data_IF_886594093146
#
_entry.id   IF_886594093146
#
_cell.length_a   1.000
_cell.length_b   1.000
_cell.length_c   1.000
_cell.angle_alpha   90.00
_cell.angle_beta   90.00
_cell.angle_gamma   90.00
#
_symmetry.space_group_name_H-M   'P 1'
#
loop_
_entity.id
_entity.type
_entity.pdbx_description
1 polymer ?
#
# COMPACT_ATOMS: atom_id res chain seq x y z
N UNK A 1 22.87 35.27 7.24
CA UNK A 1 22.70 34.72 6.02
C UNK A 1 22.82 33.40 6.16
N UNK A 2 23.32 32.78 7.69
CA UNK A 2 23.41 31.16 7.90
C UNK A 2 22.22 30.63 7.94
N UNK A 3 20.58 31.41 7.56
CA UNK A 3 19.12 30.57 7.84
C UNK A 3 18.93 30.23 6.56
N UNK A 4 19.42 31.21 4.97
CA UNK A 4 19.54 31.01 3.86
C UNK A 4 19.52 29.90 3.11
N UNK A 5 20.78 29.23 3.89
CA UNK A 5 21.54 27.90 3.15
C UNK A 5 20.58 26.46 3.69
N UNK A 6 20.22 26.42 5.34
CA UNK A 6 19.94 25.98 5.55
C UNK A 6 18.17 25.56 4.89
N UNK A 7 17.48 27.08 4.71
CA UNK A 7 16.29 27.07 3.84
C UNK A 7 16.34 25.97 2.54
N UNK A 8 17.63 26.98 2.00
CA UNK A 8 17.94 26.35 0.61
C UNK A 8 18.11 24.91 0.44
N UNK A 9 18.99 24.19 1.74
CA UNK A 9 18.97 22.43 1.39
C UNK A 9 18.10 22.32 1.71
N UNK A 10 17.21 22.34 2.90
CA UNK A 10 15.73 21.62 2.90
C UNK A 10 14.54 21.66 1.80
N UNK A 11 14.97 23.00 1.04
CA UNK A 11 14.05 22.96 0.03
C UNK A 11 14.70 22.29 -1.38
N UNK A 12 16.00 21.64 -1.36
CA UNK A 12 16.42 21.07 -2.40
C UNK A 12 16.22 19.75 -1.79
N UNK A 13 16.45 19.32 -0.42
CA UNK A 13 15.89 17.65 -0.03
C UNK A 13 14.88 17.13 -0.46
N UNK A 14 13.43 18.75 -0.07
CA UNK A 14 12.26 18.27 0.16
C UNK A 14 12.12 17.88 -1.94
N UNK A 15 12.54 18.36 -2.69
CA UNK A 15 12.05 18.75 -3.91
C UNK A 15 13.14 17.10 -4.48
N UNK A 16 13.93 16.83 -4.17
CA UNK A 16 14.69 15.60 -4.31
C UNK A 16 13.87 14.49 -4.09
N UNK A 17 13.25 14.28 -2.77
CA UNK A 17 12.03 13.56 -2.23
C UNK A 17 10.94 13.71 -3.53
N UNK A 18 10.38 14.27 -3.82
CA UNK A 18 9.45 14.70 -4.18
C UNK A 18 9.56 14.04 -5.60
N UNK A 19 10.98 14.25 -5.93
CA UNK A 19 11.03 13.29 -7.75
C UNK A 19 11.57 12.44 -7.68
N UNK A 20 12.20 11.40 -5.85
CA UNK A 20 11.90 10.38 -6.45
C UNK A 20 10.72 9.71 -6.31
N UNK A 21 9.89 10.22 -5.26
CA UNK A 21 8.53 9.76 -5.35
C UNK A 21 7.54 9.49 -6.75
N UNK A 22 8.30 10.71 -7.15
CA UNK A 22 7.50 10.61 -8.55
C UNK A 22 7.51 10.32 -10.04
N UNK A 23 8.96 10.09 -9.50
CA UNK A 23 10.01 9.39 -10.96
C UNK A 23 9.92 7.81 -10.45
N UNK A 24 9.46 7.14 -9.28
CA UNK A 24 9.42 5.82 -9.11
C UNK A 24 9.28 5.36 -10.38
N UNK A 25 10.28 4.12 -11.36
CA UNK A 25 9.98 3.44 -12.30
C UNK A 25 8.60 3.13 -11.87
N UNK A 26 7.61 2.83 -13.05
CA UNK A 26 6.41 2.15 -13.09
C UNK A 26 6.10 0.94 -12.79
N UNK A 27 5.99 0.73 -11.27
CA UNK A 27 5.37 -0.86 -10.80
C UNK A 27 4.81 -1.48 -11.71
N UNK A 28 4.92 -2.44 -12.22
CA UNK A 28 3.69 -2.75 -12.33
C UNK A 28 2.52 -2.93 -11.39
N UNK A 29 1.95 -2.82 -12.17
CA UNK A 29 0.25 -1.93 -11.30
C UNK A 29 -0.11 -3.62 -10.18
N UNK A 30 -0.40 -3.22 -9.14
CA UNK A 30 -0.55 -4.74 -8.22
C UNK A 30 -1.47 -5.09 -8.86
N UNK A 31 -1.06 -6.83 -8.48
CA UNK A 31 -2.09 -7.01 -9.09
C UNK A 31 -3.50 -6.94 -8.35
N UNK A 32 -4.55 -7.55 -9.17
CA UNK A 32 -6.06 -7.39 -8.68
C UNK A 32 -6.17 -8.28 -7.84
N UNK A 33 -7.01 -7.65 -6.69
CA UNK A 33 -7.78 -8.49 -5.34
C UNK A 33 -8.28 -9.91 -6.07
N UNK A 34 -9.07 -10.39 -7.26
CA UNK A 34 -8.99 -11.03 -7.82
C UNK A 34 -8.61 -12.43 -8.11
N UNK A 35 -7.23 -11.43 -8.53
CA UNK A 35 -6.35 -12.15 -8.74
C UNK A 35 -5.02 -12.96 -8.04
N UNK A 36 -5.08 -11.82 -7.00
CA UNK A 36 -4.74 -12.79 -5.46
C UNK A 36 -4.89 -14.13 -5.02
N UNK A 37 -6.48 -13.46 -5.02
CA UNK A 37 -7.43 -14.44 -4.59
C UNK A 37 -7.60 -15.94 -5.30
N UNK A 38 -7.28 -16.11 -6.90
CA UNK A 38 -7.65 -17.04 -7.55
C UNK A 38 -6.21 -17.74 -7.33
N UNK A 39 -5.21 -16.88 -6.82
CA UNK A 39 -3.67 -17.88 -6.46
C UNK A 39 -3.87 -18.74 -5.49
N UNK A 40 -4.57 -17.94 -4.59
CA UNK A 40 -4.63 -18.25 -2.75
C UNK A 40 -5.80 -19.75 -3.01
N UNK A 41 -6.72 -19.93 -3.84
CA UNK A 41 -7.87 -20.56 -4.31
C UNK A 41 -7.15 -21.94 -5.21
N UNK A 42 -5.99 -21.46 -5.53
CA UNK A 42 -5.19 -22.87 -6.04
C UNK A 42 -4.79 -23.61 -5.30
N UNK A 43 -4.28 -23.20 -4.00
CA UNK A 43 -3.52 -23.74 -3.29
C UNK A 43 -4.62 -24.11 -1.70
N UNK A 44 -5.60 -23.86 -1.89
CA UNK A 44 -6.79 -23.84 -0.83
C UNK A 44 -7.35 -25.56 -1.14
N UNK A 45 -7.73 -26.20 0.00
CA UNK A 45 -9.01 -27.38 -0.54
C UNK A 45 -10.13 -26.59 -1.05
N UNK A 46 -10.66 -27.13 -1.87
CA UNK A 46 -11.67 -27.17 -2.83
C UNK A 46 -12.69 -26.39 -2.47
N UNK A 47 -13.14 -26.71 -0.92
CA UNK A 47 -14.33 -26.65 -0.24
C UNK A 47 -14.18 -24.62 0.31
N UNK A 48 -12.78 -24.77 0.76
CA UNK A 48 -12.44 -23.40 1.37
C UNK A 48 -11.84 -22.18 0.27
N UNK A 49 -11.40 -22.99 -1.12
CA UNK A 49 -11.26 -22.15 -2.22
C UNK A 49 -12.75 -21.62 -2.43
N UNK A 50 -13.83 -22.25 -2.84
CA UNK A 50 -15.11 -21.95 -2.73
C UNK A 50 -15.58 -20.43 -2.15
N UNK A 51 -15.17 -20.57 -0.61
CA UNK A 51 -15.56 -20.12 0.49
C UNK A 51 -14.58 -18.51 -0.26
N UNK A 52 -13.29 -18.57 -0.49
CA UNK A 52 -12.64 -17.42 -0.74
C UNK A 52 -13.16 -16.77 -2.02
N UNK A 53 -13.51 -17.30 -3.09
CA UNK A 53 -14.47 -16.63 -4.50
C UNK A 53 -15.52 -16.11 -4.05
N UNK A 54 -16.39 -16.61 -3.01
CA UNK A 54 -17.58 -16.15 -3.08
C UNK A 54 -17.50 -14.78 -1.99
N UNK A 55 -16.24 -14.85 -0.77
CA UNK A 55 -16.28 -13.78 -0.24
C UNK A 55 -15.91 -12.22 -1.08
N UNK A 56 -14.57 -13.02 -1.76
CA UNK A 56 -14.11 -11.35 -2.98
C UNK A 56 -14.63 -11.31 -4.18
N UNK A 57 -16.11 -11.80 -4.37
CA UNK A 57 -16.83 -11.62 -5.46
C UNK A 57 -18.14 -10.67 -4.75
N UNK A 58 -18.47 -10.99 -3.37
CA UNK A 58 -19.42 -10.14 -2.58
C UNK A 58 -18.26 -8.77 -2.44
N UNK A 59 -17.06 -8.62 -2.23
CA UNK A 59 -16.52 -7.51 -2.14
C UNK A 59 -15.75 -6.61 -2.76
N UNK A 60 -15.63 -7.26 -3.93
CA UNK A 60 -15.17 -6.65 -5.27
C UNK A 60 -15.64 -5.41 -5.81
N UNK A 61 -17.34 -5.31 -5.92
CA UNK A 61 -17.40 -3.47 -6.56
C UNK A 61 -17.08 -2.60 -5.58
N UNK A 62 -16.65 -2.72 -3.93
CA UNK A 62 -16.24 -1.80 -2.97
C UNK A 62 -15.04 -1.67 -3.29
N UNK A 63 -13.89 -2.88 -3.64
CA UNK A 63 -12.61 -2.69 -3.58
C UNK A 63 -12.18 -1.46 -5.11
N UNK A 64 -13.01 -2.03 -6.02
CA UNK A 64 -12.88 -1.61 -7.53
C UNK A 64 -13.18 -0.22 -7.55
N UNK A 65 -14.75 0.44 -6.60
CA UNK A 65 -14.67 1.71 -6.56
C UNK A 65 -14.05 2.67 -5.78
N UNK A 66 -12.93 1.84 -4.84
CA UNK A 66 -11.89 2.56 -4.17
C UNK A 66 -10.75 2.96 -5.21
N UNK A 67 -10.09 1.66 -5.58
CA UNK A 67 -9.14 1.78 -6.74
C UNK A 67 -9.16 3.16 -8.20
N UNK A 68 -10.79 3.00 -8.28
CA UNK A 68 -11.19 3.53 -9.61
C UNK A 68 -10.81 5.37 -9.09
N UNK A 69 -11.58 5.55 -8.01
CA UNK A 69 -11.04 6.77 -6.84
C UNK A 69 -9.86 7.48 -6.74
N UNK A 70 -9.02 6.51 -6.22
CA UNK A 70 -7.36 6.48 -6.05
C UNK A 70 -6.55 6.83 -7.26
N UNK A 71 -7.15 6.46 -8.34
CA UNK A 71 -6.02 6.82 -9.72
C UNK A 71 -6.66 7.68 -10.04
N UNK A 72 -7.15 8.75 -10.16
CA UNK A 72 -7.00 10.03 -10.44
C UNK A 72 -6.91 11.18 -9.49
N UNK A 73 -6.10 10.60 -8.00
CA UNK A 73 -5.86 11.84 -7.23
C UNK A 73 -4.45 12.13 -7.27
N UNK A 74 -3.51 11.58 -7.74
CA UNK A 74 -2.11 12.44 -8.02
C UNK A 74 -2.00 13.30 -9.44
N UNK A 75 -3.37 13.06 -10.33
CA UNK A 75 -3.89 14.45 -11.24
C UNK A 75 -4.42 15.38 -10.46
N UNK A 76 -5.40 15.28 -9.41
CA UNK A 76 -6.40 16.55 -8.98
C UNK A 76 -4.96 16.92 -8.18
N UNK A 77 -4.32 16.30 -7.42
CA UNK A 77 -3.45 17.46 -6.60
C UNK A 77 -2.51 17.74 -7.52
N UNK A 78 -1.94 17.38 -8.65
CA UNK A 78 -1.27 18.11 -9.56
C UNK A 78 -1.80 19.39 -10.08
N UNK A 79 -3.44 19.51 -10.35
CA UNK A 79 -3.89 20.45 -11.00
C UNK A 79 -4.01 21.32 -10.07
N UNK A 80 -4.25 21.07 -8.47
CA UNK A 80 -4.28 22.25 -7.58
C UNK A 80 -2.94 23.08 -7.38
N UNK A 81 -2.33 22.08 -7.71
CA UNK A 81 -0.50 22.60 -7.37
C UNK A 81 -0.11 23.67 -8.04
N UNK A 82 -0.82 22.89 -9.24
CA UNK A 82 0.00 23.82 -10.71
C UNK A 82 -1.03 25.17 -10.94
N UNK A 83 -1.65 25.53 -10.00
CA UNK A 83 -2.29 27.13 -10.72
C UNK A 83 -1.42 27.98 -10.26
N UNK A 84 -1.33 29.25 -10.48
CA UNK A 84 -0.60 30.54 -10.46
C UNK A 84 -0.85 30.74 -8.73
N UNK A 85 -2.15 31.08 -7.84
CA UNK A 85 -2.42 31.51 -6.95
C UNK A 85 -2.31 29.97 -5.97
N UNK A 86 -2.04 29.25 -5.23
CA UNK A 86 -1.73 28.36 -4.84
C UNK A 86 -2.64 28.37 -3.99
N UNK A 87 -3.78 27.84 -3.48
CA UNK A 87 -4.79 27.43 -2.10
C UNK A 87 -4.40 26.41 -1.37
N UNK A 88 -3.88 26.56 -0.09
CA UNK A 88 -3.79 25.11 0.70
C UNK A 88 -5.05 24.67 1.46
N UNK A 89 -6.37 25.30 1.22
CA UNK A 89 -6.91 24.82 1.59
C UNK A 89 -8.21 24.07 0.30
N UNK A 90 -7.47 24.46 -0.45
CA UNK A 90 -8.05 23.58 -2.17
C UNK A 90 -7.65 21.85 -1.82
N UNK A 91 -6.21 21.61 -0.95
CA UNK A 91 -5.27 20.29 -0.89
C UNK A 91 -5.73 20.03 0.03
N UNK A 92 -6.70 20.09 1.42
CA UNK A 92 -6.98 19.70 2.68
C UNK A 92 -8.23 18.53 2.16
N UNK A 93 -9.67 18.86 1.08
CA UNK A 93 -10.69 17.96 1.31
C UNK A 93 -9.71 16.72 0.24
N UNK A 94 -9.32 17.22 -0.95
CA UNK A 94 -8.65 15.92 -1.53
C UNK A 94 -7.34 15.11 -0.56
N UNK A 95 -6.89 15.22 0.38
CA UNK A 95 -6.46 14.85 1.27
C UNK A 95 -7.36 13.74 2.16
N UNK A 96 -8.17 14.60 2.65
CA UNK A 96 -9.03 14.01 3.36
C UNK A 96 -9.66 13.06 2.61
N UNK A 97 -10.14 12.94 1.51
CA UNK A 97 -10.63 12.18 0.45
C UNK A 97 -10.11 10.88 0.26
N UNK A 98 -9.19 11.03 0.13
CA UNK A 98 -7.95 10.25 0.01
C UNK A 98 -7.61 9.42 0.88
N UNK A 99 -7.17 10.05 2.25
CA UNK A 99 -7.28 8.73 3.84
C UNK A 99 -8.32 8.53 4.11
N UNK A 100 -9.76 8.57 3.51
CA UNK A 100 -10.96 7.77 4.00
C UNK A 100 -11.28 6.64 2.97
N UNK A 101 -10.57 7.10 1.92
CA UNK A 101 -10.60 5.61 0.89
C UNK A 101 -10.03 4.79 1.69
N UNK A 102 -8.87 5.19 1.55
CA UNK A 102 -7.61 3.77 2.22
C UNK A 102 -8.07 2.78 3.52
N UNK A 103 -8.66 4.17 4.76
CA UNK A 103 -9.05 3.45 5.68
C UNK A 103 -10.31 2.61 5.10
N UNK A 104 -11.19 2.89 4.70
CA UNK A 104 -12.35 2.41 3.99
C UNK A 104 -11.90 0.75 2.87
N UNK A 105 -10.87 0.79 2.11
CA UNK A 105 -10.24 -0.11 1.44
C UNK A 105 -9.63 -1.39 2.80
N UNK A 106 -9.05 -0.87 4.01
CA UNK A 106 -8.26 -1.68 4.65
C UNK A 106 -9.24 -2.25 5.37
N UNK A 107 -10.02 -1.61 6.14
CA UNK A 107 -11.27 -1.91 6.73
C UNK A 107 -12.03 -3.36 5.59
N UNK A 108 -12.31 -2.56 4.96
CA UNK A 108 -12.33 -4.26 3.67
C UNK A 108 -11.66 -5.55 3.74
N UNK A 109 -11.10 -5.02 3.74
CA UNK A 109 -9.41 -6.22 3.38
C UNK A 109 -9.71 -7.14 5.06
N UNK A 110 -9.79 -6.25 5.81
CA UNK A 110 -9.55 -7.15 7.32
C UNK A 110 -10.87 -7.58 7.21
N UNK A 111 -12.36 -7.52 7.26
CA UNK A 111 -13.11 -7.93 6.95
C UNK A 111 -13.53 -9.36 6.43
N UNK A 112 -12.91 -8.95 4.86
CA UNK A 112 -12.60 -10.49 4.25
C UNK A 112 -11.47 -11.31 5.20
N UNK A 113 -10.90 -11.26 5.81
CA UNK A 113 -9.64 -12.14 6.39
C UNK A 113 -10.40 -12.60 7.67
N UNK A 114 -11.11 -11.99 8.38
CA UNK A 114 -12.15 -12.55 9.62
C UNK A 114 -13.21 -13.36 9.40
N UNK A 115 -13.88 -12.84 7.88
CA UNK A 115 -15.25 -13.62 7.79
C UNK A 115 -14.43 -15.33 6.99
N UNK A 116 -13.25 -14.42 6.21
CA UNK A 116 -12.55 -16.48 5.56
C UNK A 116 -11.94 -17.20 6.74
N UNK A 117 -11.46 -16.64 8.07
CA UNK A 117 -10.86 -17.29 8.87
C UNK A 117 -11.72 -18.25 9.45
N UNK A 118 -13.36 -17.37 9.84
CA UNK A 118 -14.24 -17.87 10.37
C UNK A 118 -15.01 -19.12 9.94
N UNK A 119 -15.25 -18.95 8.11
CA UNK A 119 -15.63 -20.03 7.76
C UNK A 119 -14.93 -21.14 7.44
N UNK A 120 -13.72 -20.97 6.98
CA UNK A 120 -12.14 -22.40 6.79
C UNK A 120 -11.85 -22.74 7.44
N UNK A 121 -11.26 -23.93 7.30
CA UNK A 121 -10.95 -24.93 7.72
C UNK A 121 -9.77 -24.84 8.66
N UNK A 122 -8.94 -25.06 9.86
CA UNK A 122 -7.22 -24.89 9.96
C UNK A 122 -6.68 -25.06 8.98
N UNK A 123 -6.69 -25.88 7.95
CA UNK A 123 -5.42 -26.12 6.80
C UNK A 123 -6.08 -24.83 6.04
N UNK A 124 -7.09 -24.23 5.77
CA UNK A 124 -7.57 -22.52 4.91
C UNK A 124 -6.44 -21.26 5.50
N UNK A 125 -6.95 -21.51 7.24
CA UNK A 125 -6.30 -20.37 7.77
C UNK A 125 -4.66 -20.33 8.15
N UNK A 126 -3.91 -21.80 7.81
CA UNK A 126 -2.71 -21.59 7.54
C UNK A 126 -2.42 -21.44 6.63
N UNK A 127 -3.07 -21.16 5.32
CA UNK A 127 -2.31 -20.49 3.80
C UNK A 127 -2.32 -19.07 3.94
N UNK A 128 -3.83 -18.84 4.66
CA UNK A 128 -3.54 -17.07 5.15
C UNK A 128 -2.82 -16.68 5.66
N UNK A 129 -2.32 -17.26 6.60
CA UNK A 129 -1.34 -16.91 7.54
C UNK A 129 -0.10 -17.03 6.68
N UNK A 130 0.29 -17.10 5.87
CA UNK A 130 1.62 -17.09 4.82
C UNK A 130 1.29 -16.39 3.69
N UNK A 131 0.52 -15.87 3.45
CA UNK A 131 -0.29 -14.99 2.54
C UNK A 131 0.54 -13.57 3.06
N UNK A 132 1.72 -12.72 2.62
CA UNK A 132 2.33 -11.68 2.76
C UNK A 132 1.04 -10.96 2.09
N UNK A 133 0.02 -10.35 2.77
CA UNK A 133 -0.56 -8.94 2.61
C UNK A 133 0.64 -7.80 2.27
N UNK A 134 0.25 -6.80 0.93
CA UNK A 134 0.96 -6.04 0.73
C UNK A 134 0.97 -5.19 2.25
N UNK A 135 1.89 -4.12 2.35
CA UNK A 135 2.38 -3.47 3.66
C UNK A 135 1.03 -2.23 3.48
N UNK A 136 0.39 -1.70 3.90
CA UNK A 136 -0.02 -0.50 4.40
C UNK A 136 0.40 0.56 3.52
N UNK A 137 -0.01 1.09 2.54
CA UNK A 137 0.62 2.30 1.63
C UNK A 137 1.31 2.98 2.88
N UNK A 138 0.64 3.56 4.17
CA UNK A 138 1.32 4.60 5.01
C UNK A 138 1.91 3.68 5.81
N UNK A 139 2.22 2.75 6.10
CA UNK A 139 3.35 2.09 7.23
C UNK A 139 4.69 2.95 6.91
N UNK A 140 4.52 3.51 7.90
CA UNK A 140 5.46 4.58 8.26
C UNK A 140 6.22 3.67 9.41
N UNK A 141 6.86 3.13 8.70
CA UNK A 141 6.41 1.51 10.04
C UNK A 141 7.97 0.73 9.21
N UNK A 142 7.72 0.52 7.92
CA UNK A 142 8.71 -0.61 7.24
C UNK A 142 9.90 -0.48 7.53
N UNK A 143 10.60 -1.50 8.03
CA UNK A 143 12.63 -1.28 8.28
C UNK A 143 13.27 -0.58 7.29
N UNK A 144 13.62 0.12 7.32
CA UNK A 144 14.53 0.90 6.11
C UNK A 144 14.85 -0.14 5.17
N UNK A 145 15.02 0.58 4.10
CA UNK A 145 15.57 -0.38 3.05
C UNK A 145 16.76 -0.18 2.83
N UNK A 146 17.57 -1.38 3.32
CA UNK A 146 18.80 -1.30 3.51
C UNK A 146 20.18 -0.50 2.76
N UNK A 147 21.08 0.79 3.23
CA UNK A 147 21.26 1.28 2.84
C UNK A 147 22.50 0.51 1.71
N UNK A 148 22.53 0.89 0.20
CA UNK A 148 23.19 0.07 -0.49
C UNK A 148 24.12 -0.61 -0.45
N UNK A 149 24.66 -1.83 -0.63
CA UNK A 149 25.85 -1.84 -0.76
C UNK A 149 27.08 -2.81 -0.27
N UNK A 150 26.13 -2.97 1.11
CA UNK A 150 26.66 -3.61 2.27
C UNK A 150 26.84 -5.16 2.53
N UNK A 151 27.83 -5.84 2.06
CA UNK A 151 27.60 -7.26 2.74
C UNK A 151 27.57 -6.79 4.54
N UNK A 152 26.50 -7.52 4.92
CA UNK A 152 26.49 -8.01 6.09
C UNK A 152 27.71 -8.19 7.04
N UNK A 153 27.99 -7.80 8.66
CA UNK A 153 28.90 -8.41 8.97
C UNK A 153 29.00 -9.64 9.36
N UNK A 154 29.98 -10.38 9.02
CA UNK A 154 30.20 -11.60 9.26
C UNK A 154 30.01 -11.95 10.43
N UNK A 155 29.19 -13.57 10.92
CA UNK A 155 29.02 -13.87 11.72
C UNK A 155 29.74 -14.24 13.05
N UNK A 156 29.40 -14.09 14.31
CA UNK A 156 30.44 -14.22 15.54
C UNK A 156 30.98 -15.40 15.64
N UNK A 157 32.35 -15.66 16.27
CA UNK A 157 32.80 -16.84 15.66
C UNK A 157 32.27 -17.47 17.42
N UNK A 158 32.07 -18.99 16.86
CA UNK A 158 31.34 -19.93 18.24
C UNK A 158 32.26 -19.71 19.28
N UNK A 159 31.18 -19.42 20.46
CA UNK A 159 32.09 -19.54 21.38
C UNK A 159 32.66 -20.52 22.03
N UNK A 160 33.95 -20.76 21.91
CA UNK A 160 34.48 -22.22 22.70
C UNK A 160 34.08 -21.87 24.55
#
# INVERSE_FOLDING_TARGET
MKWVLTASLALNVFLATVLVVVYRPHHPPPPDITDIAERIAETLPPADAVILREIVAARAPAIESGKHNLRGFPDRVRAVLGKEDFDPEALRPLFSDFIAVHQRMDEAVAALVIEAATRMSPQGRAVISRLRLPPPPFAMGGAPPPPFGGKGPPPPPPAE
#
